data_IF_282591203208
#
_entry.id   IF_282591203208
#
_cell.length_a   1.000
_cell.length_b   1.000
_cell.length_c   1.000
_cell.angle_alpha   90.00
_cell.angle_beta   90.00
_cell.angle_gamma   90.00
#
_symmetry.space_group_name_H-M   'P 1'
#
loop_
_entity.id
_entity.type
_entity.pdbx_description
1 polymer ?
#
# COMPACT_ATOMS: atom_id res chain seq x y z
N UNK A 1 -54.35 50.72 6.54
CA UNK A 1 -52.70 50.60 7.16
C UNK A 1 -52.11 49.53 6.75
N UNK A 2 -51.44 49.52 5.29
CA UNK A 2 -50.43 48.36 4.72
C UNK A 2 -48.76 48.85 4.89
N UNK A 3 -48.25 47.27 5.40
CA UNK A 3 -46.67 47.68 5.40
C UNK A 3 -46.92 45.80 5.30
N UNK A 4 -46.58 44.93 4.47
CA UNK A 4 -45.74 44.50 3.72
C UNK A 4 -44.25 44.28 4.20
N UNK A 5 -43.98 42.79 3.24
CA UNK A 5 -43.14 42.05 3.65
C UNK A 5 -41.54 42.77 4.43
N UNK A 6 -41.22 41.92 4.84
CA UNK A 6 -39.34 41.77 4.26
C UNK A 6 -38.78 40.71 4.58
N UNK A 7 -38.16 39.71 3.54
CA UNK A 7 -38.00 38.49 3.59
C UNK A 7 -36.28 39.09 3.87
N UNK A 8 -35.70 38.03 4.20
CA UNK A 8 -33.70 38.22 4.28
C UNK A 8 -33.08 38.77 4.58
N UNK A 9 -31.82 38.44 6.11
CA UNK A 9 -31.13 38.57 6.10
C UNK A 9 -30.31 37.50 6.86
N UNK A 10 -29.79 36.61 5.41
CA UNK A 10 -29.01 35.68 5.69
C UNK A 10 -28.04 35.72 7.36
N UNK A 11 -28.21 35.03 8.19
CA UNK A 11 -26.95 34.01 8.98
C UNK A 11 -26.26 33.47 7.79
N UNK A 12 -25.11 34.13 7.27
CA UNK A 12 -23.82 33.63 6.88
C UNK A 12 -23.42 32.12 7.44
N UNK A 13 -23.38 31.08 7.19
CA UNK A 13 -22.82 30.27 7.61
C UNK A 13 -21.54 30.73 7.56
N UNK A 14 -21.17 30.84 8.87
CA UNK A 14 -19.63 30.63 9.08
C UNK A 14 -18.70 30.12 8.90
N UNK A 15 -18.44 29.57 7.61
CA UNK A 15 -17.61 28.54 7.37
C UNK A 15 -16.29 28.49 7.81
N UNK A 16 -16.90 27.22 9.11
CA UNK A 16 -15.47 27.05 10.05
C UNK A 16 -15.05 25.69 9.57
N UNK A 17 -14.31 26.33 8.52
CA UNK A 17 -13.08 25.29 7.96
C UNK A 17 -12.25 25.34 9.07
N UNK A 18 -12.31 23.62 9.46
CA UNK A 18 -11.63 23.72 10.61
C UNK A 18 -9.99 23.54 10.02
N UNK A 19 -9.62 23.76 11.07
CA UNK A 19 -7.60 23.05 11.54
C UNK A 19 -7.43 21.75 9.73
N UNK A 20 -8.53 21.01 10.34
CA UNK A 20 -9.06 20.08 9.59
C UNK A 20 -8.66 19.69 7.57
N UNK A 21 -9.51 20.71 7.47
CA UNK A 21 -9.47 20.62 5.71
C UNK A 21 -8.30 21.14 4.64
N UNK A 22 -7.45 21.78 5.50
CA UNK A 22 -6.05 22.17 5.33
C UNK A 22 -5.26 21.02 4.97
N UNK A 23 -5.44 20.17 6.09
CA UNK A 23 -4.56 18.78 6.09
C UNK A 23 -4.92 17.49 5.24
N UNK A 24 -6.21 17.86 4.69
CA UNK A 24 -6.16 16.54 4.27
C UNK A 24 -5.40 16.87 2.29
N UNK A 25 -5.40 18.27 1.63
CA UNK A 25 -5.02 18.70 0.07
C UNK A 25 -3.50 18.81 0.57
N UNK A 26 -2.93 19.00 2.19
CA UNK A 26 -1.72 19.02 1.97
C UNK A 26 -0.84 17.35 2.02
N UNK A 27 -1.29 16.28 2.53
CA UNK A 27 -1.05 14.93 2.43
C UNK A 27 -1.28 14.57 1.12
N UNK A 28 -2.41 14.68 0.90
CA UNK A 28 -2.07 14.85 -0.60
C UNK A 28 -1.53 15.03 -1.77
N UNK A 29 -0.60 16.45 -1.70
CA UNK A 29 0.20 16.85 -2.66
C UNK A 29 1.38 16.13 -2.26
N UNK A 30 1.24 15.70 -0.98
CA UNK A 30 2.99 15.13 -0.75
C UNK A 30 3.04 13.51 -1.02
N UNK A 31 1.64 13.22 -0.96
CA UNK A 31 1.64 11.92 -1.71
C UNK A 31 1.63 11.47 -2.69
N UNK A 32 1.13 12.65 -3.84
CA UNK A 32 0.91 12.72 -5.16
C UNK A 32 3.11 13.03 -5.76
N UNK A 33 3.33 13.55 -4.94
CA UNK A 33 5.19 14.35 -5.06
C UNK A 33 5.63 12.51 -4.69
N UNK A 34 5.61 12.33 -3.85
CA UNK A 34 6.01 10.61 -3.73
C UNK A 34 5.84 9.77 -4.51
N UNK A 35 4.78 9.89 -5.30
CA UNK A 35 4.29 8.66 -5.69
C UNK A 35 4.93 9.25 -7.35
N UNK A 36 5.29 10.42 -7.79
CA UNK A 36 6.17 11.10 -9.24
C UNK A 36 7.48 10.53 -8.79
N UNK A 37 7.93 10.44 -7.17
CA UNK A 37 9.41 10.31 -7.03
C UNK A 37 9.58 8.28 -7.32
N UNK A 38 8.92 8.11 -6.57
CA UNK A 38 8.87 6.12 -6.91
C UNK A 38 8.57 6.28 -8.32
N UNK A 39 7.35 6.55 -9.27
CA UNK A 39 7.33 6.17 -10.47
C UNK A 39 8.49 6.26 -11.31
N UNK A 40 9.06 7.73 -11.14
CA UNK A 40 10.54 7.73 -11.87
C UNK A 40 11.82 7.00 -11.19
N UNK A 41 11.46 6.20 -9.99
CA UNK A 41 12.75 5.52 -9.54
C UNK A 41 11.88 3.79 -10.06
N UNK A 42 10.96 3.41 -10.29
CA UNK A 42 10.73 2.34 -10.97
C UNK A 42 11.05 2.04 -12.47
N UNK A 43 10.70 3.44 -13.07
CA UNK A 43 11.42 3.45 -14.83
C UNK A 43 12.39 3.27 -14.42
N UNK A 44 13.31 3.78 -13.83
CA UNK A 44 15.13 3.64 -13.43
C UNK A 44 15.94 2.28 -13.09
N UNK A 45 14.80 1.43 -12.99
CA UNK A 45 15.44 0.27 -12.40
C UNK A 45 16.01 -0.77 -13.79
N UNK A 46 17.20 -1.38 -13.73
CA UNK A 46 17.60 -2.29 -14.74
C UNK A 46 16.92 -3.13 -14.79
N UNK A 47 17.42 -3.94 -15.54
CA UNK A 47 16.38 -5.32 -15.97
C UNK A 47 16.65 -6.19 -14.86
N UNK A 48 15.40 -6.78 -14.68
CA UNK A 48 15.36 -8.05 -13.86
C UNK A 48 16.38 -9.11 -13.66
N UNK A 49 17.05 -9.13 -14.52
CA UNK A 49 18.51 -9.99 -14.60
C UNK A 49 19.54 -9.91 -14.13
N UNK A 50 19.59 -8.24 -14.36
CA UNK A 50 20.33 -7.28 -13.54
C UNK A 50 21.15 -7.68 -11.90
N UNK A 51 22.14 -7.97 -11.52
CA UNK A 51 22.53 -8.10 -10.33
C UNK A 51 21.86 -6.99 -9.35
N UNK A 52 21.92 -5.92 -9.66
CA UNK A 52 21.54 -4.57 -8.88
C UNK A 52 20.10 -4.15 -8.77
N UNK A 53 18.59 -5.43 -9.89
CA UNK A 53 17.98 -5.09 -9.71
C UNK A 53 17.25 -5.05 -7.99
N UNK A 54 17.43 -6.54 -8.18
CA UNK A 54 16.87 -6.92 -6.31
C UNK A 54 17.14 -5.95 -4.96
N UNK A 55 18.25 -5.72 -5.04
CA UNK A 55 18.65 -4.42 -4.21
C UNK A 55 18.02 -3.38 -4.34
N UNK A 56 17.41 -2.23 -5.69
CA UNK A 56 17.34 -1.07 -5.64
C UNK A 56 15.64 -1.37 -6.32
N UNK A 57 14.94 -2.16 -6.17
CA UNK A 57 13.44 -3.08 -5.94
C UNK A 57 13.11 -2.89 -4.37
N UNK A 58 13.77 -3.47 -3.55
CA UNK A 58 13.74 -3.69 -2.10
C UNK A 58 13.73 -2.48 -1.76
N UNK A 59 14.38 -1.23 -2.16
CA UNK A 59 14.26 0.11 -1.48
C UNK A 59 13.00 0.34 -1.70
N UNK A 60 12.52 0.67 -3.14
CA UNK A 60 11.46 1.55 -3.33
C UNK A 60 10.45 0.18 -2.77
N UNK A 61 10.25 -0.19 -2.62
CA UNK A 61 8.93 -1.60 -1.79
C UNK A 61 9.42 -1.36 -0.33
N UNK A 62 10.25 -0.93 0.49
CA UNK A 62 10.15 -0.16 1.62
C UNK A 62 9.63 0.32 1.65
N UNK A 63 9.68 2.02 0.69
CA UNK A 63 9.83 2.98 0.74
C UNK A 63 7.63 3.12 0.73
N UNK A 64 7.34 2.33 -0.78
CA UNK A 64 5.91 2.67 -0.80
C UNK A 64 5.31 1.57 0.57
N UNK A 65 5.76 0.91 0.75
CA UNK A 65 5.04 -0.32 2.43
C UNK A 65 5.09 1.08 3.29
N UNK A 66 6.01 2.14 3.68
CA UNK A 66 6.08 3.20 4.66
C UNK A 66 4.72 4.11 3.77
N UNK A 67 4.73 4.56 3.08
CA UNK A 67 3.41 5.04 2.47
C UNK A 67 1.87 4.61 3.12
N UNK A 68 1.92 3.41 2.17
CA UNK A 68 0.91 2.72 2.56
C UNK A 68 0.29 2.47 3.92
N UNK A 69 1.21 2.63 4.93
CA UNK A 69 1.37 2.26 6.51
C UNK A 69 0.65 3.61 7.14
N UNK A 70 1.39 4.99 6.43
CA UNK A 70 0.78 6.37 6.78
C UNK A 70 -0.36 6.57 6.02
N UNK A 71 -1.14 6.11 4.94
CA UNK A 71 -2.50 6.37 4.10
C UNK A 71 -3.38 5.64 4.76
N UNK A 72 -3.21 4.54 4.91
CA UNK A 72 -3.80 3.39 6.31
C UNK A 72 -4.41 4.13 7.42
N UNK A 73 -3.11 4.43 7.74
CA UNK A 73 -3.58 5.09 9.30
C UNK A 73 -4.53 6.34 9.08
N UNK A 74 -4.06 7.02 7.89
CA UNK A 74 -5.39 8.06 7.55
C UNK A 74 -6.53 7.98 7.50
N UNK A 75 -6.51 6.93 6.58
CA UNK A 75 -8.02 6.21 6.37
C UNK A 75 -9.09 5.47 7.27
N UNK A 76 -8.02 5.16 8.65
CA UNK A 76 -8.86 4.52 9.80
C UNK A 76 -9.41 5.93 10.60
N UNK A 77 -8.92 7.04 10.24
CA UNK A 77 -9.43 8.00 11.08
C UNK A 77 -10.60 8.46 10.54
N UNK A 78 -11.89 8.16 11.68
CA UNK A 78 -13.10 8.50 11.51
C UNK A 78 -13.82 9.86 10.65
N UNK A 79 -12.49 10.46 9.75
CA UNK A 79 -13.11 11.41 8.58
C UNK A 79 -12.16 11.46 7.63
N UNK A 80 -11.77 10.01 6.70
CA UNK A 80 -10.79 9.71 5.99
C UNK A 80 -11.60 10.37 4.28
N UNK A 81 -11.04 11.37 3.92
CA UNK A 81 -11.60 12.13 2.29
C UNK A 81 -11.46 11.01 1.48
N UNK A 82 -12.31 11.04 0.23
CA UNK A 82 -12.22 10.11 -0.80
C UNK A 82 -10.87 10.22 -1.23
N UNK A 83 -9.73 11.66 -1.27
CA UNK A 83 -8.64 11.95 -1.83
C UNK A 83 -7.79 10.78 -0.82
N UNK A 84 -7.55 10.81 -0.02
CA UNK A 84 -6.80 9.61 0.78
C UNK A 84 -6.91 8.60 0.42
N UNK A 85 -8.23 7.79 0.26
CA UNK A 85 -8.34 6.26 -0.64
C UNK A 85 -8.18 6.15 -1.70
N UNK A 86 -8.43 7.31 -2.59
CA UNK A 86 -7.89 7.14 -4.02
C UNK A 86 -6.11 7.19 -3.75
N UNK A 87 -5.73 7.89 -3.13
CA UNK A 87 -4.38 8.04 -3.04
C UNK A 87 -3.82 6.71 -2.40
N UNK A 88 -4.40 6.22 -1.14
CA UNK A 88 -3.81 5.03 -1.06
C UNK A 88 -4.19 3.63 -1.47
N UNK A 89 -5.32 3.43 -2.58
CA UNK A 89 -5.73 2.95 -4.07
C UNK A 89 -3.97 2.56 -4.86
N UNK A 90 -3.77 3.89 -4.92
CA UNK A 90 -2.79 4.26 -5.78
C UNK A 90 -1.29 4.03 -6.05
N UNK A 91 -1.26 4.21 -4.55
CA UNK A 91 0.33 3.27 -3.88
C UNK A 91 0.00 1.70 -3.39
N UNK A 92 -1.17 1.18 -3.60
CA UNK A 92 -1.21 -0.87 -3.14
C UNK A 92 -1.09 -0.97 -4.85
N UNK A 93 -1.43 -0.30 -5.83
CA UNK A 93 -1.22 -0.69 -7.23
C UNK A 93 0.47 -0.51 -7.54
N UNK A 94 0.68 0.37 -6.98
CA UNK A 94 2.16 0.21 -7.65
C UNK A 94 2.65 -0.36 -6.88
N UNK A 95 3.01 -0.93 -5.46
CA UNK A 95 3.41 -1.75 -4.46
C UNK A 95 3.59 -3.36 -5.34
N UNK A 96 1.89 -3.42 -5.53
CA UNK A 96 1.23 -4.82 -6.47
C UNK A 96 1.99 -4.61 -7.62
N UNK A 97 2.32 -3.98 -8.51
CA UNK A 97 3.12 -3.86 -9.60
C UNK A 97 4.53 -4.22 -9.75
N UNK A 98 5.16 -3.08 -8.64
CA UNK A 98 6.62 -3.51 -8.05
C UNK A 98 6.82 -5.21 -7.42
N UNK A 99 6.17 -5.54 -6.50
CA UNK A 99 5.97 -6.97 -6.49
C UNK A 99 6.08 -7.91 -7.34
N UNK A 100 5.14 -7.58 -8.26
CA UNK A 100 5.09 -8.89 -9.15
C UNK A 100 6.48 -8.84 -10.25
N UNK A 101 6.84 -7.53 -10.76
CA UNK A 101 8.02 -8.04 -11.33
C UNK A 101 9.14 -8.31 -10.37
N UNK A 102 9.81 -7.98 -9.36
CA UNK A 102 10.75 -8.70 -8.05
C UNK A 102 10.22 -9.79 -7.81
N UNK A 103 8.96 -10.48 -7.88
CA UNK A 103 8.89 -11.82 -7.52
C UNK A 103 9.38 -13.00 -9.19
N UNK A 104 9.54 -11.57 -10.23
CA UNK A 104 9.51 -12.62 -11.80
C UNK A 104 10.97 -12.82 -11.59
N UNK A 105 12.45 -11.78 -11.19
CA UNK A 105 13.42 -11.47 -10.51
C UNK A 105 14.32 -12.92 -10.63
N UNK A 106 14.90 -13.64 -11.41
CA UNK A 106 15.94 -14.26 -10.44
C UNK A 106 16.49 -14.93 -9.33
N UNK A 107 16.34 -13.46 -8.44
CA UNK A 107 17.24 -13.38 -6.90
C UNK A 107 15.65 -13.10 -6.52
N UNK A 108 14.61 -13.20 -6.75
CA UNK A 108 13.09 -13.25 -5.83
C UNK A 108 12.98 -13.82 -4.79
N UNK A 109 12.78 -12.60 -3.53
CA UNK A 109 12.88 -13.23 -2.17
C UNK A 109 11.67 -14.30 -2.43
N UNK A 110 11.49 -15.01 -1.39
CA UNK A 110 10.38 -15.79 -0.47
C UNK A 110 9.25 -14.68 -0.25
N UNK A 111 9.14 -13.77 0.45
CA UNK A 111 8.36 -13.25 0.71
C UNK A 111 7.63 -12.28 -0.37
N UNK A 112 8.76 -11.93 -1.68
CA UNK A 112 8.01 -11.69 -2.91
C UNK A 112 6.88 -12.59 -3.95
N UNK A 113 7.61 -14.33 -3.49
CA UNK A 113 7.14 -15.06 -4.24
C UNK A 113 5.53 -15.71 -3.48
N UNK A 114 5.88 -15.00 -2.60
CA UNK A 114 4.31 -15.69 -1.34
C UNK A 114 3.32 -14.58 -1.54
N UNK A 115 3.55 -13.00 -1.65
CA UNK A 115 2.91 -11.95 -1.98
C UNK A 115 1.63 -12.66 -2.82
N UNK A 116 2.87 -12.51 -4.04
CA UNK A 116 2.28 -12.56 -5.37
C UNK A 116 1.61 -13.92 -5.91
N UNK A 117 1.76 -15.05 -5.14
CA UNK A 117 1.45 -15.88 -5.30
C UNK A 117 -0.21 -16.59 -4.55
N UNK A 118 -0.20 -15.65 -3.21
CA UNK A 118 -1.59 -15.67 -2.28
C UNK A 118 -2.60 -14.55 -2.87
N UNK A 119 -2.23 -13.38 -3.48
CA UNK A 119 -2.87 -12.37 -4.24
C UNK A 119 -3.20 -12.81 -5.78
N UNK A 120 -2.83 -14.18 -6.48
CA UNK A 120 -3.26 -14.41 -7.58
C UNK A 120 -4.60 -15.49 -7.03
N UNK A 121 -4.32 -16.27 -6.01
CA UNK A 121 -4.81 -16.81 -5.34
C UNK A 121 -6.44 -16.46 -4.68
N UNK A 122 -5.98 -15.50 -4.45
CA UNK A 122 -6.79 -13.71 -3.70
C UNK A 122 -7.13 -14.29 -2.39
N UNK A 123 -5.76 -14.99 -1.50
CA UNK A 123 -5.89 -15.13 -0.29
C UNK A 123 -5.60 -13.63 0.66
N UNK A 124 -6.13 -13.82 1.83
CA UNK A 124 -5.63 -12.93 2.40
C UNK A 124 -4.94 -13.36 3.40
N UNK A 125 -3.57 -12.81 3.77
CA UNK A 125 -2.53 -12.72 4.95
C UNK A 125 -2.69 -13.92 6.18
N UNK A 126 -4.40 -13.62 6.68
CA UNK A 126 -5.04 -14.21 7.71
C UNK A 126 -5.06 -16.06 7.29
N UNK A 127 -5.87 -16.26 5.97
CA UNK A 127 -6.19 -17.49 5.61
C UNK A 127 -4.79 -17.71 4.79
N UNK A 128 -3.90 -17.36 4.47
CA UNK A 128 -2.56 -17.98 4.20
C UNK A 128 -2.10 -18.43 5.14
N UNK A 129 -1.92 -17.29 6.61
CA UNK A 129 -1.25 -18.00 7.48
C UNK A 129 -1.94 -19.31 8.40
N UNK A 130 -2.98 -19.25 8.54
CA UNK A 130 -4.16 -20.47 8.99
C UNK A 130 -3.90 -22.10 8.45
N UNK A 131 -3.27 -21.60 6.68
CA UNK A 131 -3.19 -22.24 6.19
C UNK A 131 -1.61 -23.66 6.16
N UNK A 132 -0.85 -22.76 6.71
CA UNK A 132 0.55 -23.31 7.37
C UNK A 132 0.84 -23.27 8.28
N UNK A 133 -0.29 -22.94 8.95
CA UNK A 133 0.33 -22.60 10.67
C UNK A 133 1.24 -21.77 11.26
N UNK A 134 0.52 -20.38 10.93
CA UNK A 134 1.57 -19.32 11.02
C UNK A 134 0.79 -18.15 11.78
N UNK A 135 1.65 -17.16 11.85
CA UNK A 135 0.60 -16.04 12.17
C UNK A 135 0.68 -14.90 10.56
N UNK A 136 -0.93 -14.09 10.86
CA UNK A 136 -0.74 -13.14 9.52
C UNK A 136 0.66 -11.96 9.74
N UNK A 137 0.78 -11.82 10.57
CA UNK A 137 2.11 -10.44 10.92
C UNK A 137 3.43 -11.37 10.73
N UNK A 138 3.57 -12.43 10.66
CA UNK A 138 5.07 -13.21 10.58
C UNK A 138 4.72 -13.47 8.91
N UNK A 139 3.62 -12.97 8.27
CA UNK A 139 3.67 -13.44 6.72
C UNK A 139 4.17 -11.80 6.04
N UNK A 140 3.30 -10.74 7.21
CA UNK A 140 3.51 -9.64 6.74
C UNK A 140 5.15 -9.09 6.48
N UNK A 141 5.44 -9.45 7.55
CA UNK A 141 6.67 -9.35 8.01
C UNK A 141 8.13 -10.39 6.83
N UNK A 142 7.45 -11.05 6.60
CA UNK A 142 8.32 -12.07 5.69
C UNK A 142 7.90 -11.37 4.02
N UNK A 143 7.11 -10.88 3.83
CA UNK A 143 6.90 -10.50 2.66
C UNK A 143 7.15 -8.76 2.90
N UNK A 144 7.89 -8.20 4.14
CA UNK A 144 8.44 -6.82 4.24
C UNK A 144 10.62 -7.53 4.01
N UNK A 145 10.53 -8.70 3.75
CA UNK A 145 11.83 -8.68 3.50
C UNK A 145 12.44 -9.28 5.20
N UNK A 146 11.72 -9.74 5.84
CA UNK A 146 12.08 -9.99 7.31
C UNK A 146 12.35 -11.27 7.26
N UNK A 147 13.80 -12.36 7.48
CA UNK A 147 14.63 -13.37 6.81
C UNK A 147 13.37 -14.81 8.19
N UNK A 148 12.78 -15.77 7.50
CA UNK A 148 12.24 -16.50 8.45
C UNK A 148 13.38 -17.47 8.72
N UNK A 149 13.06 -18.34 10.13
CA UNK A 149 13.54 -19.35 10.56
C UNK A 149 13.43 -20.60 9.18
N UNK A 150 14.04 -21.51 9.36
CA UNK A 150 14.50 -22.64 8.34
C UNK A 150 12.76 -23.15 8.47
N UNK A 151 12.33 -23.82 9.22
CA UNK A 151 11.17 -24.04 9.56
C UNK A 151 10.19 -23.37 8.66
N UNK A 152 9.52 -21.92 9.33
CA UNK A 152 8.89 -21.08 8.69
C UNK A 152 9.17 -21.53 7.20
N UNK A 153 10.49 -21.32 6.45
CA UNK A 153 10.46 -21.10 5.43
C UNK A 153 10.40 -22.34 4.38
N UNK A 154 9.91 -23.59 5.14
CA UNK A 154 9.88 -24.60 4.70
C UNK A 154 8.62 -24.81 4.27
N UNK A 155 7.60 -24.63 5.24
CA UNK A 155 6.32 -24.52 5.48
C UNK A 155 5.87 -23.58 3.99
N UNK A 156 6.15 -22.14 4.09
CA UNK A 156 6.12 -21.62 2.90
C UNK A 156 6.11 -22.12 1.65
N UNK A 157 7.25 -22.72 1.33
CA UNK A 157 8.08 -23.46 0.29
C UNK A 157 6.94 -24.11 -0.29
N UNK A 158 6.26 -24.89 0.84
CA UNK A 158 5.37 -25.72 0.76
C UNK A 158 3.84 -25.89 -0.16
N UNK A 159 3.54 -24.22 0.97
CA UNK A 159 2.45 -23.57 0.32
C UNK A 159 2.39 -23.54 -1.06
N UNK A 160 3.42 -22.59 -1.38
CA UNK A 160 4.47 -22.00 -2.54
C UNK A 160 3.72 -23.27 -3.42
N UNK A 161 4.31 -24.23 -3.47
CA UNK A 161 4.63 -25.65 -4.76
C UNK A 161 3.02 -25.91 -4.36
N UNK A 162 1.97 -26.05 -3.95
CA UNK A 162 0.53 -26.12 -3.49
C UNK A 162 -0.45 -25.12 -4.45
N UNK A 163 0.27 -23.91 -4.06
CA UNK A 163 -0.69 -23.28 -4.92
C UNK A 163 -0.20 -22.25 -6.63
N UNK A 164 1.08 -23.03 -6.86
CA UNK A 164 1.87 -22.85 -7.72
C UNK A 164 1.80 -24.02 -8.66
N UNK A 165 1.67 -24.69 -8.64
CA UNK A 165 1.84 -25.86 -9.17
C UNK A 165 -0.06 -26.07 -10.47
#
# INVERSE_FOLDING_TARGET
MIIIDDYHSTKRSKNDGGPDDGEAPVIVSLVEAAMQMFSAAIDALPDTSDPEFSGRANVILSGLRKLQTALTKAASRGRATPSVIVSLSGVRTRYDDLMAMAAEAPGATLGQQLYVVRRRAKLSAQETANGVGLTAELLDAIEAEEVPTDDEAARIKELLAALGG
#
